data_IF_894704265705
#
_entry.id   IF_894704265705
#
_cell.length_a   1.000
_cell.length_b   1.000
_cell.length_c   1.000
_cell.angle_alpha   90.00
_cell.angle_beta   90.00
_cell.angle_gamma   90.00
#
_symmetry.space_group_name_H-M   'P 1'
#
loop_
_entity.id
_entity.type
_entity.pdbx_description
1 polymer ?
#
# COMPACT_ATOMS: atom_id res chain seq x y z
N UNK A 1 5.85 -23.48 2.34
CA UNK A 1 6.25 -25.37 1.75
C UNK A 1 7.72 -24.89 2.17
N UNK A 2 8.76 -25.71 3.10
CA UNK A 2 10.11 -26.31 3.05
C UNK A 2 10.69 -27.45 1.84
N UNK A 3 10.91 -27.32 1.16
CA UNK A 3 11.59 -28.18 -0.17
C UNK A 3 12.93 -28.41 0.17
N UNK A 4 12.85 -29.71 0.77
CA UNK A 4 14.18 -30.09 0.78
C UNK A 4 14.99 -30.69 -0.36
N UNK A 5 16.24 -30.01 -0.32
CA UNK A 5 17.59 -30.20 -1.63
C UNK A 5 18.06 -31.35 -1.10
N UNK A 6 18.63 -32.68 -1.68
CA UNK A 6 19.39 -33.72 -1.37
C UNK A 6 20.39 -33.74 -2.16
N UNK A 7 21.90 -33.32 -1.59
CA UNK A 7 22.87 -33.27 -2.67
C UNK A 7 23.67 -34.51 -1.82
N UNK A 8 23.65 -35.26 -3.01
CA UNK A 8 24.31 -36.35 -2.98
C UNK A 8 25.78 -36.75 -3.61
N UNK A 9 27.06 -36.74 -2.84
CA UNK A 9 28.38 -36.52 -3.75
C UNK A 9 28.81 -38.27 -3.18
N UNK A 10 29.22 -38.99 -4.12
CA UNK A 10 30.27 -40.08 -4.08
C UNK A 10 31.50 -40.34 -4.49
N UNK A 11 32.12 -40.50 -3.29
CA UNK A 11 33.50 -40.23 -3.62
C UNK A 11 33.82 -41.64 -3.52
N UNK A 12 35.02 -42.72 -3.73
CA UNK A 12 35.43 -43.80 -4.20
C UNK A 12 35.87 -44.45 -3.21
N UNK A 13 36.41 -43.90 -2.08
CA UNK A 13 37.24 -43.99 -0.47
C UNK A 13 35.98 -43.82 0.12
N UNK A 14 35.84 -45.03 1.15
CA UNK A 14 34.86 -44.91 2.29
C UNK A 14 33.67 -44.20 1.79
N UNK A 15 32.53 -44.43 2.57
CA UNK A 15 31.07 -43.97 2.41
C UNK A 15 31.14 -43.74 3.92
N UNK A 16 31.06 -42.35 4.03
CA UNK A 16 31.15 -41.78 5.37
C UNK A 16 29.47 -40.73 4.68
N UNK A 17 28.05 -41.15 4.75
CA UNK A 17 27.69 -40.36 4.14
C UNK A 17 27.41 -39.16 5.23
N UNK A 18 28.02 -37.85 5.22
CA UNK A 18 28.01 -37.10 6.13
C UNK A 18 26.90 -36.07 5.42
N UNK A 19 25.32 -36.44 6.38
CA UNK A 19 24.01 -35.22 6.17
C UNK A 19 24.37 -34.07 6.96
N UNK A 20 24.92 -33.06 6.19
CA UNK A 20 25.10 -31.69 6.97
C UNK A 20 23.64 -31.05 6.63
N UNK A 21 22.68 -30.65 7.10
CA UNK A 21 21.24 -30.32 6.61
C UNK A 21 22.09 -28.37 6.00
N UNK A 22 21.92 -28.05 4.99
CA UNK A 22 22.45 -26.91 3.92
C UNK A 22 21.07 -26.08 4.31
N UNK A 23 21.18 -25.48 5.94
CA UNK A 23 20.91 -24.07 5.72
C UNK A 23 20.41 -23.35 4.39
N UNK A 24 19.87 -23.80 3.75
CA UNK A 24 19.58 -22.54 2.75
C UNK A 24 18.90 -21.05 3.63
N UNK A 25 19.97 -20.41 4.32
CA UNK A 25 18.43 -19.39 4.46
C UNK A 25 18.34 -18.80 3.32
N UNK A 26 17.04 -18.88 3.11
CA UNK A 26 16.43 -18.68 2.06
C UNK A 26 16.42 -17.20 2.36
N UNK A 27 16.87 -16.27 2.00
CA UNK A 27 16.66 -14.46 2.19
C UNK A 27 15.22 -14.27 2.37
N UNK A 28 15.46 -14.28 4.01
CA UNK A 28 13.33 -13.49 4.69
C UNK A 28 13.11 -12.43 3.11
N UNK A 29 13.05 -12.82 2.34
CA UNK A 29 11.86 -11.76 1.86
C UNK A 29 10.89 -11.13 2.95
N UNK A 30 11.45 -9.97 3.55
CA UNK A 30 11.12 -9.16 4.29
C UNK A 30 9.08 -9.04 3.91
N UNK A 31 8.65 -9.78 4.71
CA UNK A 31 7.23 -9.74 4.22
C UNK A 31 6.93 -8.21 4.42
N UNK A 32 6.87 -7.68 3.09
CA UNK A 32 6.74 -5.83 3.06
C UNK A 32 5.42 -5.69 4.24
N UNK A 33 6.17 -4.84 5.03
CA UNK A 33 5.12 -4.36 6.29
C UNK A 33 3.65 -3.57 6.01
N UNK A 34 2.75 -4.34 5.87
CA UNK A 34 1.55 -4.07 5.25
C UNK A 34 0.62 -3.78 6.11
N UNK A 35 -0.37 -2.74 6.37
CA UNK A 35 -1.12 -2.59 7.06
C UNK A 35 -2.05 -2.01 6.57
N UNK A 36 -3.34 -1.75 6.54
CA UNK A 36 -4.53 -0.81 6.80
C UNK A 36 -5.15 -0.20 7.25
N UNK A 37 -5.15 1.17 7.25
CA UNK A 37 -5.57 2.39 8.47
C UNK A 37 -7.20 2.79 7.58
N UNK A 38 -7.85 2.92 8.48
CA UNK A 38 -9.18 3.94 7.79
C UNK A 38 -8.60 5.23 8.17
N UNK A 39 -9.09 5.86 7.38
CA UNK A 39 -9.17 7.45 7.61
C UNK A 39 -10.67 7.86 7.65
N UNK A 40 -10.17 9.39 7.80
CA UNK A 40 -11.78 9.85 7.73
C UNK A 40 -13.15 9.02 8.93
N UNK A 41 -12.66 8.46 9.99
CA UNK A 41 -12.71 7.50 10.43
C UNK A 41 -14.12 7.67 11.18
N UNK A 42 -15.72 7.48 11.14
CA UNK A 42 -16.39 8.26 12.17
C UNK A 42 -17.29 9.25 10.94
N UNK A 43 -16.95 9.60 10.46
CA UNK A 43 -17.74 10.06 9.06
C UNK A 43 -18.16 9.43 7.89
N UNK A 44 -18.91 9.73 6.86
CA UNK A 44 -19.23 9.29 5.54
C UNK A 44 -18.19 9.00 4.63
N UNK A 45 -16.83 9.74 4.92
CA UNK A 45 -15.65 9.88 3.96
C UNK A 45 -14.90 8.73 4.40
N UNK A 46 -15.24 8.46 4.84
CA UNK A 46 -14.13 6.93 5.81
C UNK A 46 -13.64 6.37 4.38
N UNK A 47 -12.28 6.21 4.62
CA UNK A 47 -12.02 5.38 3.09
C UNK A 47 -10.33 4.61 3.67
N UNK A 48 -9.66 3.54 2.85
CA UNK A 48 -9.09 2.96 3.36
C UNK A 48 -7.35 3.79 2.80
N UNK A 49 -6.41 3.59 4.16
CA UNK A 49 -5.23 4.03 3.32
C UNK A 49 -4.24 2.57 3.42
N UNK A 50 -3.75 2.13 2.45
CA UNK A 50 -2.81 1.11 2.88
C UNK A 50 -1.14 1.64 2.57
N UNK A 51 -0.29 1.54 3.45
CA UNK A 51 0.67 1.83 4.05
C UNK A 51 1.67 0.20 4.17
N UNK A 52 2.67 0.19 3.24
CA UNK A 52 3.45 -0.43 2.88
C UNK A 52 4.58 -0.13 3.00
N UNK A 53 5.77 -0.66 3.95
CA UNK A 53 6.98 -0.36 4.55
C UNK A 53 7.38 -1.43 3.76
N UNK A 54 9.06 -0.78 3.19
CA UNK A 54 10.46 -1.70 2.90
C UNK A 54 11.21 -2.40 4.07
N UNK A 55 10.80 -1.37 5.22
CA UNK A 55 11.86 -2.16 6.06
C UNK A 55 13.32 -1.19 6.43
N UNK A 56 13.23 -0.46 4.84
CA UNK A 56 14.72 0.35 4.66
C UNK A 56 14.15 1.56 4.50
N UNK A 57 15.41 2.30 5.00
CA UNK A 57 15.13 3.85 4.89
C UNK A 57 15.49 4.01 3.53
N UNK A 58 14.04 5.32 3.43
CA UNK A 58 13.98 5.71 1.90
C UNK A 58 12.31 7.23 1.67
N UNK A 59 12.17 7.33 0.69
CA UNK A 59 11.18 8.60 0.69
C UNK A 59 10.31 7.81 0.81
N UNK A 60 8.98 8.51 1.30
CA UNK A 60 7.71 8.06 0.98
C UNK A 60 6.84 9.01 0.32
N UNK A 61 6.22 7.57 -0.85
CA UNK A 61 5.55 8.22 -1.51
C UNK A 61 4.24 8.16 -1.54
N UNK A 62 3.31 9.05 -1.49
CA UNK A 62 1.72 8.61 -1.61
C UNK A 62 0.97 8.70 -2.75
N UNK A 63 0.35 7.60 -3.26
CA UNK A 63 -0.94 7.33 -4.43
C UNK A 63 -1.84 7.50 -3.81
N UNK A 64 -2.92 8.82 -4.53
CA UNK A 64 -4.30 9.07 -4.04
C UNK A 64 -5.11 8.83 -5.71
N UNK A 65 -5.63 7.89 -5.47
CA UNK A 65 -7.28 7.69 -6.41
C UNK A 65 -8.32 7.94 -6.02
N UNK A 66 -9.29 7.91 -7.20
CA UNK A 66 -10.65 8.31 -6.95
C UNK A 66 -11.04 9.34 -6.01
N UNK A 67 -10.27 10.30 -6.26
CA UNK A 67 -10.44 11.77 -5.92
C UNK A 67 -12.10 12.41 -6.75
N UNK A 68 -12.28 11.95 -8.15
CA UNK A 68 -13.78 11.83 -8.60
C UNK A 68 -13.94 10.78 -8.92
N UNK A 69 -14.79 9.97 -8.78
CA UNK A 69 -15.81 8.60 -9.29
C UNK A 69 -15.61 7.99 -10.82
N UNK A 70 -15.72 9.19 -11.77
CA UNK A 70 -15.95 9.20 -13.47
C UNK A 70 -14.49 9.31 -13.89
N UNK A 71 -13.60 9.16 -12.79
CA UNK A 71 -12.27 9.30 -13.53
C UNK A 71 -11.07 7.46 -13.17
N UNK A 72 -11.43 6.20 -14.15
CA UNK A 72 -11.86 4.58 -13.51
C UNK A 72 -10.53 5.04 -13.77
N UNK A 73 -9.65 4.83 -14.30
CA UNK A 73 -7.90 4.78 -14.79
C UNK A 73 -7.33 5.33 -13.24
N UNK A 74 -7.58 6.53 -12.56
CA UNK A 74 -6.67 6.22 -11.72
C UNK A 74 -6.96 5.48 -10.57
N UNK A 75 -8.14 5.59 -9.88
CA UNK A 75 -8.48 4.53 -9.03
C UNK A 75 -8.31 2.84 -9.13
N UNK A 76 -8.23 2.68 -10.37
CA UNK A 76 -8.41 1.21 -10.72
C UNK A 76 -6.55 1.02 -10.60
N UNK A 77 -5.82 1.76 -11.05
CA UNK A 77 -4.24 1.90 -11.11
C UNK A 77 -3.62 1.77 -9.59
N UNK A 78 -4.38 2.52 -8.91
CA UNK A 78 -4.23 2.62 -7.15
C UNK A 78 -4.84 1.03 -6.49
N UNK A 79 -5.77 0.81 -7.43
CA UNK A 79 -5.96 -1.04 -6.69
C UNK A 79 -4.93 -1.59 -6.99
N UNK A 80 -4.27 -2.00 -8.47
CA UNK A 80 -3.34 -2.62 -8.77
C UNK A 80 -1.48 -2.63 -7.62
N UNK A 81 -1.42 -0.74 -7.37
CA UNK A 81 -0.68 -0.86 -6.41
C UNK A 81 -0.19 -0.57 -5.18
N UNK A 82 -1.38 -0.87 -4.48
CA UNK A 82 -1.39 -1.06 -2.83
C UNK A 82 -1.43 -2.59 -2.84
N UNK A 83 -0.86 -3.30 -3.96
CA UNK A 83 -0.10 -4.53 -3.74
C UNK A 83 1.00 -4.58 -4.31
N UNK A 84 1.89 -3.93 -4.62
CA UNK A 84 3.13 -3.42 -4.78
C UNK A 84 3.94 -3.32 -3.48
N UNK A 85 5.36 -4.42 -3.43
CA UNK A 85 6.14 -3.94 -2.97
C UNK A 85 6.98 -3.22 -2.94
N UNK A 86 7.79 -2.27 -2.10
CA UNK A 86 9.24 -1.57 -2.66
C UNK A 86 10.34 -2.02 -2.12
N UNK A 87 11.02 -1.34 -2.55
CA UNK A 87 12.45 -1.66 -2.09
C UNK A 87 13.15 -0.49 -1.13
N UNK A 88 13.01 0.43 -1.29
CA UNK A 88 13.11 1.71 -0.23
C UNK A 88 12.32 2.08 0.43
N UNK A 89 11.77 2.87 1.61
CA UNK A 89 11.15 3.42 2.11
C UNK A 89 10.03 3.51 2.48
N UNK A 90 8.82 3.87 2.12
CA UNK A 90 6.82 3.86 2.66
C UNK A 90 6.06 4.01 1.33
N UNK A 91 5.38 2.99 0.60
CA UNK A 91 4.59 3.04 -0.37
C UNK A 91 3.42 3.18 0.69
N UNK A 92 2.40 4.97 0.78
CA UNK A 92 1.04 5.22 1.10
C UNK A 92 0.30 5.46 -0.21
N UNK A 93 -0.99 4.63 0.11
CA UNK A 93 -1.79 4.19 -1.47
C UNK A 93 -3.53 4.36 -0.69
N UNK A 94 -3.97 5.31 -1.33
CA UNK A 94 -5.63 5.41 -1.22
C UNK A 94 -6.20 5.19 -2.40
N UNK A 95 -6.76 3.62 -2.81
CA UNK A 95 -7.33 3.74 -3.80
C UNK A 95 -8.85 4.05 -3.95
N UNK A 96 -9.22 4.73 -2.98
CA UNK A 96 -10.92 5.37 -3.87
C UNK A 96 -11.09 6.79 -2.92
N UNK A 97 -10.26 7.43 -2.56
CA UNK A 97 -10.54 8.64 -1.66
C UNK A 97 -11.66 9.07 -1.75
N UNK A 98 -12.82 9.44 -2.55
CA UNK A 98 -14.10 9.86 -2.31
C UNK A 98 -14.62 8.77 -2.82
N UNK A 99 -14.69 7.29 -1.71
CA UNK A 99 -15.70 6.37 -1.91
C UNK A 99 -16.87 5.91 -2.81
N UNK A 100 -17.23 7.40 -2.04
CA UNK A 100 -18.78 7.52 -2.57
C UNK A 100 -19.32 7.97 -3.70
N UNK A 101 -18.14 8.91 -4.73
CA UNK A 101 -18.31 9.36 -5.94
C UNK A 101 -17.99 8.17 -6.67
N UNK A 102 -17.06 7.46 -6.39
CA UNK A 102 -16.20 6.15 -7.11
C UNK A 102 -17.71 5.30 -7.45
N UNK A 103 -18.24 4.61 -6.41
CA UNK A 103 -19.33 3.78 -6.21
C UNK A 103 -20.43 4.68 -7.12
N UNK A 104 -20.73 5.36 -7.32
CA UNK A 104 -21.75 6.55 -8.13
C UNK A 104 -21.64 6.42 -9.61
N UNK A 105 -19.48 6.58 -9.98
CA UNK A 105 -19.36 6.51 -11.22
C UNK A 105 -19.58 8.62 -11.42
N UNK A 106 -19.63 9.19 -10.74
CA UNK A 106 -19.83 10.32 -11.15
C UNK A 106 -18.41 11.57 -10.24
N UNK A 107 -18.52 12.52 -11.14
CA UNK A 107 -17.27 13.63 -10.54
C UNK A 107 -17.37 13.41 -9.21
N UNK A 108 -18.97 13.80 -8.59
CA UNK A 108 -19.09 14.29 -7.27
C UNK A 108 -20.23 13.33 -6.95
N UNK A 109 -21.06 13.17 -5.69
CA UNK A 109 -22.06 12.69 -5.00
C UNK A 109 -22.82 13.65 -4.32
N UNK A 110 -24.37 13.06 -4.64
CA UNK A 110 -25.15 13.74 -3.49
C UNK A 110 -24.82 13.72 -1.85
N UNK A 111 -24.44 14.92 -1.36
CA UNK A 111 -23.75 14.78 -0.31
C UNK A 111 -22.89 14.92 0.16
N UNK A 112 -21.76 14.72 -1.20
CA UNK A 112 -20.34 14.76 -1.23
C UNK A 112 -19.76 15.96 -1.55
N UNK A 113 -18.97 16.48 -1.47
CA UNK A 113 -18.17 17.38 -2.14
C UNK A 113 -17.19 17.26 -3.32
N UNK A 114 -16.38 17.89 -4.12
CA UNK A 114 -15.37 18.30 -4.89
C UNK A 114 -13.98 18.32 -3.97
N UNK A 115 -13.56 16.90 -3.63
CA UNK A 115 -12.39 16.93 -2.82
C UNK A 115 -11.49 17.46 -3.25
N UNK A 116 -11.38 17.69 -4.38
CA UNK A 116 -10.21 18.52 -5.63
C UNK A 116 -10.79 20.13 -5.10
N UNK A 117 -11.27 20.73 -4.93
CA UNK A 117 -11.23 22.03 -3.91
C UNK A 117 -11.52 21.73 -2.22
N UNK A 118 -11.24 20.65 -1.55
CA UNK A 118 -11.23 20.90 -0.19
C UNK A 118 -9.87 20.77 0.50
N UNK A 119 -8.58 20.67 -0.87
CA UNK A 119 -7.21 20.98 -0.16
C UNK A 119 -6.79 22.24 0.15
N UNK A 120 -6.20 22.61 1.18
CA UNK A 120 -5.81 23.88 1.49
C UNK A 120 -4.43 24.19 0.46
N UNK A 121 -4.98 25.65 -0.12
CA UNK A 121 -4.22 26.31 -0.90
C UNK A 121 -3.18 26.92 -0.46
N UNK A 122 -3.38 27.14 1.02
CA UNK A 122 -2.00 27.96 1.68
C UNK A 122 -1.68 27.14 2.85
N UNK A 123 -0.58 27.06 3.41
CA UNK A 123 0.13 26.76 4.15
C UNK A 123 -0.70 26.98 5.76
N UNK A 124 -1.62 28.46 5.80
CA UNK A 124 -2.80 29.03 6.69
C UNK A 124 -3.73 28.27 6.72
N UNK A 125 -4.05 27.82 5.64
CA UNK A 125 -5.42 27.41 5.27
C UNK A 125 -6.12 26.03 5.78
N UNK A 126 -7.17 25.76 6.25
CA UNK A 126 -7.79 24.67 6.54
C UNK A 126 -8.10 24.34 5.42
N UNK A 127 -8.29 22.57 5.90
CA UNK A 127 -8.74 21.82 4.95
C UNK A 127 -10.37 21.84 5.20
N UNK A 128 -11.23 22.02 4.02
CA UNK A 128 -12.81 22.25 3.88
C UNK A 128 -13.67 21.19 4.56
N UNK A 129 -12.93 19.94 3.98
CA UNK A 129 -13.93 18.48 4.25
C UNK A 129 -13.25 17.42 5.44
N UNK A 130 -13.61 16.49 6.04
CA UNK A 130 -13.22 15.83 7.10
C UNK A 130 -11.85 14.47 5.94
N UNK A 131 -12.38 14.27 5.33
CA UNK A 131 -11.26 13.51 3.89
C UNK A 131 -10.02 14.36 3.38
N UNK A 132 -10.15 15.19 3.15
CA UNK A 132 -9.25 16.44 2.73
C UNK A 132 -7.95 16.89 3.87
N UNK A 133 -9.03 16.91 5.41
CA UNK A 133 -8.22 16.85 6.47
C UNK A 133 -7.71 15.91 7.35
N UNK A 134 -8.06 14.46 6.56
CA UNK A 134 -7.54 13.68 6.76
C UNK A 134 -6.26 12.94 6.38
N UNK A 135 -6.29 13.52 4.93
CA UNK A 135 -5.56 13.26 4.00
C UNK A 135 -4.30 14.05 4.50
N UNK A 136 -4.17 15.48 4.65
CA UNK A 136 -3.02 15.98 4.84
C UNK A 136 -2.38 15.82 5.88
N UNK A 137 -3.40 15.20 7.18
CA UNK A 137 -2.68 15.07 8.44
C UNK A 137 -1.75 13.50 8.38
N UNK A 138 -1.51 12.83 7.21
CA UNK A 138 -0.57 11.86 6.69
C UNK A 138 0.34 12.30 6.28
N UNK A 139 0.70 13.45 5.81
CA UNK A 139 2.19 14.30 5.38
C UNK A 139 2.34 15.41 6.26
#
# INVERSE_FOLDING_TARGET
>A
MQGIVLVLIFSLFAPTVSLKPLSIETPSVLAANRSVKTIASGTKYATSLYVIKSGVRGPVVMVVGGTHGNEPAGYKAAHLIKNYSVKNGTLLVIPEANRIAVQNKTRTAPGVGDLNRSFPKTSSDKPDDPLARAIVSII
#
